data_IF_043868475247
#
_entry.id   IF_043868475247
#
_cell.length_a   1.000
_cell.length_b   1.000
_cell.length_c   1.000
_cell.angle_alpha   90.00
_cell.angle_beta   90.00
_cell.angle_gamma   90.00
#
_symmetry.space_group_name_H-M   'P 1'
#
loop_
_entity.id
_entity.type
_entity.pdbx_description
1 polymer ?
#
# COMPACT_ATOMS: atom_id res chain seq x y z
N UNK A 1 4.05 19.91 -9.31
CA UNK A 1 2.76 19.11 -10.15
C UNK A 1 1.93 17.75 -9.97
N UNK A 2 2.28 16.61 -9.93
CA UNK A 2 1.85 15.56 -9.55
C UNK A 2 1.34 15.73 -7.91
N UNK A 3 2.16 15.79 -6.90
CA UNK A 3 1.99 15.76 -5.68
C UNK A 3 0.80 17.20 -5.12
N UNK A 4 0.88 18.31 -6.06
CA UNK A 4 0.08 19.01 -6.07
C UNK A 4 -1.26 18.85 -6.62
N UNK A 5 -1.39 18.37 -7.67
CA UNK A 5 -2.93 17.71 -8.42
C UNK A 5 -3.56 16.74 -7.71
N UNK A 6 -2.54 16.27 -6.66
CA UNK A 6 -3.08 14.72 -5.53
C UNK A 6 -3.73 15.77 -4.66
N UNK A 7 -3.16 16.78 -4.25
CA UNK A 7 -3.34 17.55 -3.08
C UNK A 7 -4.52 18.61 -3.43
N UNK A 8 -4.61 19.04 -4.73
CA UNK A 8 -5.62 19.81 -4.92
C UNK A 8 -7.07 19.21 -5.59
N UNK A 9 -7.03 17.96 -5.42
CA UNK A 9 -8.48 17.25 -5.50
C UNK A 9 -8.54 16.42 -4.11
N UNK A 10 -7.87 16.53 -2.95
CA UNK A 10 -8.70 16.40 -2.05
C UNK A 10 -9.74 17.22 -0.76
N UNK A 11 -10.35 17.75 -1.50
CA UNK A 11 -11.42 18.81 -1.57
C UNK A 11 -12.73 18.93 -1.94
N UNK A 12 -12.46 17.67 -2.46
CA UNK A 12 -14.05 17.36 -2.92
C UNK A 12 -14.05 15.58 -2.29
N UNK A 13 -15.03 15.46 -1.88
CA UNK A 13 -15.72 14.16 -0.80
C UNK A 13 -15.66 12.93 -1.78
N UNK A 14 -14.90 12.94 -2.97
CA UNK A 14 -14.96 11.66 -3.58
C UNK A 14 -13.40 11.30 -3.96
N UNK A 15 -13.44 10.30 -2.94
CA UNK A 15 -12.01 9.25 -3.36
C UNK A 15 -11.53 9.36 -4.84
N UNK A 16 -10.40 9.83 -4.90
CA UNK A 16 -9.69 10.17 -6.31
C UNK A 16 -9.10 8.86 -6.84
N UNK A 17 -9.62 8.46 -7.64
CA UNK A 17 -9.19 6.80 -8.19
C UNK A 17 -8.13 6.96 -8.99
N UNK A 18 -6.94 6.70 -8.94
CA UNK A 18 -5.91 6.80 -9.87
C UNK A 18 -5.91 6.10 -11.26
N UNK A 19 -6.38 7.34 -12.13
CA UNK A 19 -6.42 7.09 -13.70
C UNK A 19 -5.29 5.77 -14.41
N UNK A 20 -5.19 5.37 -15.13
CA UNK A 20 -4.51 4.33 -15.92
C UNK A 20 -3.44 5.55 -16.61
N UNK A 21 -3.40 6.45 -16.56
CA UNK A 21 -2.45 7.85 -17.43
C UNK A 21 -1.45 7.85 -15.85
N UNK A 22 -1.87 8.06 -14.57
CA UNK A 22 -1.09 7.89 -13.62
C UNK A 22 -0.15 7.00 -13.12
N UNK A 23 -0.82 5.45 -13.53
CA UNK A 23 0.31 4.37 -13.22
C UNK A 23 0.98 4.41 -14.44
N UNK A 24 0.58 4.48 -15.92
CA UNK A 24 1.74 4.51 -16.46
C UNK A 24 2.81 5.10 -16.17
N UNK A 25 2.56 6.96 -15.99
CA UNK A 25 3.61 7.62 -15.48
C UNK A 25 4.58 7.10 -14.36
N UNK A 26 3.99 6.01 -13.33
CA UNK A 26 4.98 5.86 -12.73
C UNK A 26 5.78 4.35 -13.05
N UNK A 27 5.07 3.40 -14.04
CA UNK A 27 5.77 2.70 -14.80
C UNK A 27 7.05 2.93 -15.72
N UNK A 28 6.56 4.30 -16.27
CA UNK A 28 8.11 5.29 -16.80
C UNK A 28 9.15 4.99 -15.70
N UNK A 29 8.88 5.60 -14.62
CA UNK A 29 9.65 6.25 -13.42
C UNK A 29 10.53 5.29 -13.00
N UNK A 30 9.61 4.03 -12.78
CA UNK A 30 10.28 2.54 -12.59
C UNK A 30 10.91 1.87 -13.40
N UNK A 31 10.88 2.39 -14.77
CA UNK A 31 11.80 1.75 -15.76
C UNK A 31 12.75 2.75 -16.11
N UNK A 32 13.05 3.87 -15.52
CA UNK A 32 14.24 4.42 -16.01
C UNK A 32 15.27 4.08 -14.66
N UNK A 33 14.54 4.55 -13.41
CA UNK A 33 15.30 3.40 -12.49
C UNK A 33 16.15 2.38 -12.24
N UNK A 34 15.44 1.17 -12.86
CA UNK A 34 15.57 -0.47 -12.89
C UNK A 34 16.08 -1.27 -14.26
N UNK A 35 15.78 -0.04 -15.27
CA UNK A 35 15.44 -0.74 -16.84
C UNK A 35 14.61 -1.77 -17.16
N UNK A 36 13.69 -1.91 -15.99
CA UNK A 36 12.78 -3.18 -16.56
C UNK A 36 11.60 -1.93 -17.00
N UNK A 37 10.86 -2.70 -18.10
CA UNK A 37 9.25 -2.06 -18.39
C UNK A 37 8.37 -3.17 -17.78
N UNK A 38 7.58 -2.33 -16.94
CA UNK A 38 6.53 -2.42 -16.16
C UNK A 38 5.38 -1.70 -16.96
N UNK A 39 4.05 -2.50 -17.07
CA UNK A 39 2.95 -1.84 -17.70
C UNK A 39 2.04 -0.91 -15.96
N UNK A 40 1.68 -0.07 -16.75
CA UNK A 40 0.68 1.19 -15.53
C UNK A 40 -0.42 -0.40 -15.00
N UNK A 41 -0.85 -1.58 -15.47
CA UNK A 41 -1.68 -2.45 -14.85
C UNK A 41 -0.99 -3.16 -13.65
N UNK A 42 0.28 -3.45 -14.14
CA UNK A 42 1.22 -4.14 -13.15
C UNK A 42 1.47 -3.22 -11.77
N UNK A 43 1.76 -1.99 -11.86
CA UNK A 43 2.03 -1.20 -10.86
C UNK A 43 0.88 -0.64 -10.22
N UNK A 44 0.03 -0.83 -10.54
CA UNK A 44 -1.79 -0.83 -9.91
C UNK A 44 -1.90 -2.04 -9.04
N UNK A 45 -1.76 -3.14 -9.60
CA UNK A 45 -1.84 -4.24 -9.02
C UNK A 45 -1.27 -4.78 -8.16
N UNK A 46 0.28 -3.98 -7.86
CA UNK A 46 1.63 -4.07 -6.73
C UNK A 46 1.01 -3.39 -6.09
N UNK A 47 0.69 -2.00 -5.79
CA UNK A 47 -0.03 -0.99 -4.85
C UNK A 47 -0.79 -1.79 -4.29
N UNK A 48 -2.06 -2.00 -4.85
CA UNK A 48 -2.84 -2.60 -3.78
C UNK A 48 -3.03 -3.62 -3.04
N UNK A 49 -1.59 -4.43 -3.64
CA UNK A 49 -1.59 -5.19 -2.44
C UNK A 49 -0.77 -4.95 -1.53
N UNK A 50 0.07 -3.90 -2.06
CA UNK A 50 0.95 -2.82 -0.76
C UNK A 50 0.01 -2.67 0.06
N UNK A 51 -1.33 -1.47 -0.56
CA UNK A 51 -1.84 -1.01 0.71
C UNK A 51 -2.81 -2.03 1.35
N UNK A 52 -3.23 -3.16 0.61
CA UNK A 52 -4.07 -3.87 1.76
C UNK A 52 -2.81 -4.37 2.72
N UNK A 53 -1.24 -4.65 2.55
CA UNK A 53 -0.62 -5.72 3.32
C UNK A 53 -0.39 -4.37 4.39
N UNK A 54 -0.51 -3.07 3.94
CA UNK A 54 -0.17 -1.86 4.87
C UNK A 54 -1.74 -1.50 6.02
N UNK A 55 -2.72 -1.77 5.56
CA UNK A 55 -3.96 -1.77 5.90
C UNK A 55 -4.60 -3.04 6.87
N UNK A 56 -3.75 -4.08 6.83
CA UNK A 56 -3.87 -5.19 7.73
C UNK A 56 -3.08 -5.02 8.69
N UNK A 57 -1.55 -4.33 8.75
CA UNK A 57 -0.56 -4.05 9.35
C UNK A 57 -0.96 -2.89 10.81
N UNK A 58 -1.65 -1.91 10.07
CA UNK A 58 -2.29 -1.27 10.80
C UNK A 58 -3.50 -1.22 11.67
N UNK A 59 -4.07 -2.10 11.15
CA UNK A 59 -5.34 -2.68 12.01
C UNK A 59 -4.87 -3.58 13.19
N UNK A 60 -3.67 -4.62 12.64
CA UNK A 60 -2.22 -5.20 13.99
C UNK A 60 -2.08 -4.32 14.47
N UNK A 61 -1.44 -3.47 14.52
CA UNK A 61 -0.79 -1.98 15.20
C UNK A 61 -1.84 -1.24 16.46
N UNK A 62 -3.15 -1.41 15.72
CA UNK A 62 -4.58 -1.09 16.35
C UNK A 62 -5.13 -2.13 17.45
N UNK A 63 -4.87 -3.29 16.99
CA UNK A 63 -5.03 -4.07 18.25
C UNK A 63 -4.16 -4.29 19.21
N UNK A 64 -4.23 -3.64 20.26
CA UNK A 64 -3.40 -3.41 21.62
C UNK A 64 -3.96 -4.75 22.45
N UNK A 65 -2.68 -5.57 22.27
CA UNK A 65 -2.83 -6.64 23.05
C UNK A 65 -1.90 -7.83 22.62
N UNK A 66 -1.64 -7.81 21.33
CA UNK A 66 -0.59 -8.69 21.19
C UNK A 66 1.08 -7.98 20.79
N UNK A 67 1.81 -8.78 21.20
CA UNK A 67 3.40 -8.08 21.89
C UNK A 67 4.11 -7.75 20.79
N UNK A 68 3.62 -6.43 20.25
CA UNK A 68 4.56 -6.05 19.65
C UNK A 68 6.20 -6.46 20.20
N UNK A 69 7.09 -6.90 19.36
CA UNK A 69 7.79 -6.56 19.43
C UNK A 69 9.34 -5.83 19.02
N UNK A 70 9.72 -4.50 19.75
CA UNK A 70 10.17 -3.48 19.24
C UNK A 70 11.29 -4.13 18.85
N UNK A 71 12.25 -5.06 19.23
CA UNK A 71 13.46 -5.79 18.83
C UNK A 71 13.60 -6.42 17.09
N UNK A 72 12.58 -7.11 17.21
CA UNK A 72 12.82 -7.34 15.75
C UNK A 72 11.58 -7.22 14.64
N UNK A 73 10.95 -6.22 14.88
CA UNK A 73 10.15 -4.75 14.39
C UNK A 73 8.70 -5.41 14.30
N UNK A 74 8.03 -6.93 14.61
CA UNK A 74 6.90 -7.30 14.17
C UNK A 74 6.30 -8.24 15.61
N UNK A 75 4.67 -7.96 14.97
CA UNK A 75 3.84 -8.80 15.79
C UNK A 75 4.28 -10.13 16.47
N UNK A 76 4.90 -10.41 17.72
CA UNK A 76 4.05 -11.56 17.99
C UNK A 76 2.94 -12.18 18.57
N UNK A 77 2.48 -12.98 18.08
CA UNK A 77 1.02 -13.52 18.16
C UNK A 77 0.96 -15.14 17.79
N UNK A 78 0.31 -15.91 18.51
CA UNK A 78 0.09 -17.79 18.59
C UNK A 78 -0.67 -17.58 17.02
N UNK A 79 -0.31 -19.03 16.64
CA UNK A 79 -0.81 -19.17 15.47
C UNK A 79 -2.50 -19.05 15.08
N UNK A 80 -3.26 -19.23 16.03
CA UNK A 80 -4.64 -19.53 16.24
C UNK A 80 -5.52 -17.72 16.04
N UNK A 81 -4.11 -16.84 16.43
CA UNK A 81 -4.55 -15.30 16.06
C UNK A 81 -4.41 -14.82 14.50
N UNK A 82 -3.49 -15.57 13.93
CA UNK A 82 -2.76 -15.03 12.60
C UNK A 82 -3.88 -15.82 11.77
N UNK A 83 -4.66 -17.12 11.86
CA UNK A 83 -5.53 -17.78 11.34
C UNK A 83 -6.98 -16.88 11.60
N UNK A 84 -7.25 -16.17 12.42
CA UNK A 84 -8.47 -15.19 12.30
C UNK A 84 -7.99 -14.01 11.64
N UNK A 85 -6.88 -13.70 11.78
CA UNK A 85 -6.97 -12.29 10.20
C UNK A 85 -6.43 -12.45 9.10
N UNK A 86 -6.25 -13.87 8.78
CA UNK A 86 -5.74 -13.87 7.11
C UNK A 86 -6.67 -14.84 6.81
N UNK A 87 -7.66 -15.78 7.47
CA UNK A 87 -8.66 -16.50 6.91
C UNK A 87 -9.61 -15.63 6.54
#
# INVERSE_FOLDING_TARGET
>A
MLRDEVRNNQTTDHTTSWTIRHWNHYANQLHNIYAFRYTGVKVRQKYQRLKADYQTFKRLQAQTGLGWDPIIGTVVAPDEFWDKVFH
#
